data_IF_338110525539
#
_entry.id   IF_338110525539
#
_cell.length_a   1.000
_cell.length_b   1.000
_cell.length_c   1.000
_cell.angle_alpha   90.00
_cell.angle_beta   90.00
_cell.angle_gamma   90.00
#
_symmetry.space_group_name_H-M   'P 1'
#
loop_
_entity.id
_entity.type
_entity.pdbx_description
1 polymer ?
#
# COMPACT_ATOMS: atom_id res chain seq x y z
N UNK A 1 -23.47 -5.80 -12.26
CA UNK A 1 -22.81 -6.40 -11.40
C UNK A 1 -22.19 -5.16 -10.41
N UNK A 2 -22.91 -5.03 -9.52
CA UNK A 2 -22.15 -3.74 -9.09
C UNK A 2 -20.81 -3.92 -8.13
N UNK A 3 -19.58 -3.38 -8.15
CA UNK A 3 -18.73 -3.84 -7.67
C UNK A 3 -18.92 -3.51 -6.10
N UNK A 4 -18.46 -4.39 -5.33
CA UNK A 4 -18.48 -4.41 -3.99
C UNK A 4 -17.73 -3.32 -3.01
N UNK A 5 -18.27 -1.85 -3.09
CA UNK A 5 -17.66 -0.97 -3.12
C UNK A 5 -17.03 -0.97 -1.06
N UNK A 6 -17.61 -2.17 -0.72
CA UNK A 6 -17.49 -2.26 0.96
C UNK A 6 -16.08 -3.20 0.60
N UNK A 7 -15.65 -3.93 0.08
CA UNK A 7 -14.55 -4.34 -0.19
C UNK A 7 -13.23 -4.00 -0.25
N UNK A 8 -13.37 -2.99 -0.96
CA UNK A 8 -12.13 -1.96 -1.53
C UNK A 8 -11.88 -1.34 -0.52
N UNK A 9 -12.75 -0.41 -0.07
CA UNK A 9 -12.62 0.29 1.15
C UNK A 9 -12.24 -0.58 2.55
N UNK A 10 -12.33 -1.51 3.13
CA UNK A 10 -12.01 -1.95 4.00
C UNK A 10 -10.63 -2.18 3.81
N UNK A 11 -10.21 -2.97 2.58
CA UNK A 11 -8.89 -2.75 2.54
C UNK A 11 -7.81 -2.00 2.64
N UNK A 12 -8.68 -1.03 2.33
CA UNK A 12 -7.58 0.58 2.39
C UNK A 12 -7.39 1.50 3.86
N UNK A 13 -8.20 0.91 4.70
CA UNK A 13 -8.52 1.14 6.04
C UNK A 13 -7.47 0.15 6.65
N UNK A 14 -7.34 -1.15 6.48
CA UNK A 14 -6.68 -1.57 6.99
C UNK A 14 -5.12 -1.58 6.60
N UNK A 15 -4.68 -1.29 5.22
CA UNK A 15 -3.36 -0.30 5.05
C UNK A 15 -3.48 0.51 5.58
N UNK A 16 -4.17 1.73 5.64
CA UNK A 16 -3.87 2.96 6.60
C UNK A 16 -3.28 2.73 8.12
N UNK A 17 -4.21 1.46 8.96
CA UNK A 17 -3.96 0.84 10.42
C UNK A 17 -2.64 0.49 10.26
N UNK A 18 -2.22 -0.37 9.31
CA UNK A 18 -0.97 -0.76 9.41
C UNK A 18 0.42 0.26 9.39
N UNK A 19 0.15 0.71 8.51
CA UNK A 19 0.74 1.74 8.15
C UNK A 19 1.20 3.08 9.68
N UNK A 20 0.11 3.29 10.02
CA UNK A 20 -0.24 3.80 10.98
C UNK A 20 0.83 3.40 12.84
N UNK A 21 0.48 1.93 12.69
CA UNK A 21 1.05 0.99 13.71
C UNK A 21 2.34 1.43 13.19
N UNK A 22 3.12 1.30 11.95
CA UNK A 22 4.59 1.22 11.62
C UNK A 22 5.11 2.89 12.13
N UNK A 23 4.26 3.53 12.49
CA UNK A 23 4.98 5.08 12.25
C UNK A 23 4.85 4.90 14.33
N UNK A 24 4.17 4.64 14.79
CA UNK A 24 3.76 4.11 16.28
C UNK A 24 5.04 3.14 16.77
N UNK A 25 5.00 2.16 16.01
CA UNK A 25 6.85 1.72 16.55
C UNK A 25 7.75 2.14 16.45
N UNK A 26 7.73 3.14 15.68
CA UNK A 26 9.21 3.77 15.07
C UNK A 26 9.25 4.82 16.13
N UNK A 27 8.40 5.96 16.30
CA UNK A 27 8.01 6.73 17.49
C UNK A 27 8.32 6.47 18.84
N UNK A 28 7.52 4.87 19.43
CA UNK A 28 7.95 4.61 20.64
C UNK A 28 8.92 3.65 20.76
N UNK A 29 10.13 3.73 19.44
CA UNK A 29 11.38 2.95 19.57
C UNK A 29 11.79 1.60 19.68
N UNK A 30 10.48 1.10 19.59
CA UNK A 30 9.89 -0.16 19.91
C UNK A 30 11.14 -1.27 19.41
N UNK A 31 11.40 -2.68 19.42
CA UNK A 31 11.95 -3.50 18.76
C UNK A 31 11.04 -4.29 17.95
N UNK A 32 10.41 -3.97 17.12
CA UNK A 32 9.01 -4.97 15.96
C UNK A 32 9.36 -4.28 14.58
N UNK A 33 8.92 -5.03 13.86
CA UNK A 33 9.21 -5.52 12.08
C UNK A 33 8.62 -4.19 12.31
N UNK A 34 9.09 -2.99 11.06
CA UNK A 34 8.55 -2.16 10.47
C UNK A 34 7.99 -2.68 8.83
N UNK A 35 7.71 -3.54 8.60
CA UNK A 35 6.91 -3.77 7.36
C UNK A 35 5.94 -4.52 7.29
N UNK A 36 5.06 -4.01 6.23
CA UNK A 36 3.86 -4.79 6.22
C UNK A 36 3.37 -5.67 4.76
N UNK A 37 2.83 -6.62 4.99
CA UNK A 37 2.64 -7.54 3.78
C UNK A 37 1.37 -7.24 3.37
N UNK A 38 0.60 -7.13 1.69
CA UNK A 38 -0.54 -7.64 1.91
C UNK A 38 -0.66 -8.51 0.37
N UNK A 39 -1.28 -9.41 0.40
CA UNK A 39 -2.06 -10.16 -0.97
C UNK A 39 -2.76 -8.99 -1.31
N UNK A 40 -2.80 -9.28 -3.08
CA UNK A 40 -3.64 -8.79 -3.86
C UNK A 40 -4.44 -7.39 -3.25
N UNK A 41 -4.20 -6.04 -3.89
CA UNK A 41 -5.07 -5.32 -3.63
C UNK A 41 -5.88 -4.86 -4.92
N UNK A 42 -6.36 -5.70 -6.02
CA UNK A 42 -6.86 -5.18 -7.02
C UNK A 42 -8.47 -5.00 -6.66
N UNK A 43 -9.20 -5.16 -5.87
CA UNK A 43 -10.23 -4.78 -5.41
C UNK A 43 -10.45 -3.23 -4.88
N UNK A 44 -9.06 -2.49 -4.60
CA UNK A 44 -9.50 -1.57 -4.06
C UNK A 44 -9.18 -0.46 -5.80
N UNK A 45 -10.22 0.86 -5.01
CA UNK A 45 -10.13 1.76 -6.18
C UNK A 45 -8.75 2.30 -6.44
N UNK A 46 -8.55 2.42 -7.55
CA UNK A 46 -6.89 3.13 -8.27
C UNK A 46 -6.24 4.48 -7.17
N UNK A 47 -7.73 5.23 -6.75
CA UNK A 47 -7.10 6.41 -6.32
C UNK A 47 -6.80 6.09 -4.70
N UNK A 48 -7.25 5.27 -4.31
CA UNK A 48 -7.62 4.62 -2.92
C UNK A 48 -5.72 3.93 -2.55
N UNK A 49 -5.34 3.18 -3.98
CA UNK A 49 -3.90 2.36 -4.01
C UNK A 49 -3.04 3.50 -4.11
N UNK A 50 -3.17 4.63 -4.74
CA UNK A 50 -2.37 5.85 -5.11
C UNK A 50 -1.83 6.18 -3.56
N UNK A 51 -3.17 6.83 -3.07
CA UNK A 51 -3.52 7.62 -1.25
C UNK A 51 -1.99 6.62 -0.59
N UNK A 52 -2.59 5.24 -0.38
CA UNK A 52 -2.12 4.20 0.49
C UNK A 52 -0.48 4.47 -0.14
N UNK A 53 0.06 4.09 -1.68
CA UNK A 53 1.44 4.29 -1.72
C UNK A 53 2.38 5.50 -1.38
N UNK A 54 1.45 6.51 -1.77
CA UNK A 54 1.49 7.93 -1.16
C UNK A 54 2.01 7.87 0.21
N UNK A 55 1.29 7.74 1.04
CA UNK A 55 1.58 6.83 2.59
C UNK A 55 2.43 6.47 2.87
N UNK A 56 2.63 4.90 2.54
CA UNK A 56 3.84 4.53 2.81
C UNK A 56 5.28 4.67 2.44
N UNK A 57 5.75 5.42 1.11
CA UNK A 57 6.50 6.03 0.88
C UNK A 57 7.12 7.09 1.68
N UNK A 58 6.07 7.57 2.92
CA UNK A 58 6.37 8.60 3.61
C UNK A 58 6.57 8.01 4.72
N UNK A 59 6.35 6.81 4.62
CA UNK A 59 6.29 6.06 6.70
C UNK A 59 7.63 5.44 6.40
N UNK A 60 8.14 5.56 8.01
CA UNK A 60 9.69 5.10 7.76
C UNK A 60 9.70 3.18 7.94
N UNK A 61 9.55 2.48 6.77
CA UNK A 61 9.24 0.91 7.19
C UNK A 61 8.52 0.61 5.33
N UNK A 62 8.18 -0.74 5.57
CA UNK A 62 8.19 -1.16 4.36
C UNK A 62 6.70 -1.28 3.65
N UNK A 63 6.43 -1.03 2.83
CA UNK A 63 4.95 -1.96 2.46
C UNK A 63 5.20 -2.93 1.50
N UNK A 64 5.00 -3.98 1.42
CA UNK A 64 5.12 -5.00 0.60
C UNK A 64 3.65 -5.18 0.29
N UNK A 65 3.53 -5.43 -1.49
CA UNK A 65 2.41 -5.71 -2.32
C UNK A 65 2.63 -6.85 -3.49
N UNK A 66 1.16 -7.06 -3.50
CA UNK A 66 1.29 -8.00 -4.83
C UNK A 66 0.39 -7.13 -5.56
N UNK A 67 0.48 -6.61 -6.98
CA UNK A 67 -0.31 -5.82 -7.54
C UNK A 67 -0.37 -6.65 -8.74
N UNK A 68 -1.43 -6.60 -9.37
CA UNK A 68 -1.70 -6.57 -11.10
C UNK A 68 -1.17 -4.99 -12.00
N UNK A 69 0.01 -5.36 -13.00
CA UNK A 69 0.71 -4.35 -13.28
C UNK A 69 -0.39 -3.61 -14.57
N UNK A 70 -1.47 -4.20 -14.51
CA UNK A 70 -2.59 -3.24 -15.21
C UNK A 70 -3.20 -2.13 -14.51
N UNK A 71 -3.39 -2.23 -13.14
CA UNK A 71 -3.68 -1.19 -12.13
C UNK A 71 -2.51 0.17 -11.83
N UNK A 72 -1.33 -0.41 -12.23
CA UNK A 72 -0.29 0.49 -12.65
C UNK A 72 0.19 0.89 -13.90
N UNK A 73 -0.65 1.44 -14.63
CA UNK A 73 -1.01 1.67 -15.83
C UNK A 73 -0.81 3.39 -16.73
N UNK A 74 -1.20 4.41 -15.13
CA UNK A 74 -1.71 5.34 -14.66
C UNK A 74 0.17 5.93 -15.12
N UNK A 75 0.41 6.95 -15.80
CA UNK A 75 1.96 8.13 -15.50
C UNK A 75 2.02 8.38 -14.01
N UNK A 76 0.73 8.52 -13.43
CA UNK A 76 0.78 9.11 -11.64
C UNK A 76 1.66 7.82 -10.99
N UNK A 77 1.54 6.80 -11.76
CA UNK A 77 2.50 5.55 -10.54
C UNK A 77 3.54 5.49 -10.79
N UNK A 78 4.20 5.91 -11.91
CA UNK A 78 5.90 6.00 -12.50
C UNK A 78 6.55 6.42 -11.62
N UNK A 79 6.38 7.31 -10.39
CA UNK A 79 7.22 7.83 -9.52
C UNK A 79 7.05 6.43 -8.58
N UNK A 80 6.43 5.74 -8.23
CA UNK A 80 5.81 5.05 -7.06
C UNK A 80 7.10 3.26 -7.67
N UNK A 81 6.76 3.22 -8.88
CA UNK A 81 8.17 2.25 -10.01
C UNK A 81 9.24 2.52 -9.67
N UNK A 82 9.87 3.75 -10.18
CA UNK A 82 11.12 4.54 -9.36
C UNK A 82 11.62 4.27 -7.96
N UNK A 83 11.07 4.78 -6.94
CA UNK A 83 11.04 4.83 -5.52
C UNK A 83 10.72 2.92 -5.07
N UNK A 84 10.29 2.25 -6.28
CA UNK A 84 10.25 0.88 -4.74
C UNK A 84 11.27 0.02 -5.44
N UNK A 85 11.30 -1.31 -5.52
CA UNK A 85 11.83 -2.46 -5.80
C UNK A 85 10.52 -3.22 -6.33
N UNK A 86 10.62 -3.41 -7.51
CA UNK A 86 9.47 -4.38 -8.33
C UNK A 86 10.21 -5.77 -8.85
N UNK A 87 9.83 -6.51 -8.31
CA UNK A 87 9.72 -7.77 -8.72
C UNK A 87 8.03 -8.70 -9.66
N UNK A 88 9.17 -8.88 -10.77
CA UNK A 88 8.37 -9.46 -12.15
C UNK A 88 8.34 -11.20 -12.15
N UNK A 89 7.63 -11.50 -12.35
CA UNK A 89 7.77 -12.99 -12.36
C UNK A 89 7.57 -13.76 -14.20
#
# INVERSE_FOLDING_TARGET
ISPNSTGGKKKGELSAFDLAYINFVNEKRLKRPTFVIHDSIEDVDVNQVFDIFQNANRSNGQYIVAVLSDKLTNEEFDVFKKESVVLEL
#
